data_IF_553752526724
#
_entry.id   IF_553752526724
#
_cell.length_a   1.000
_cell.length_b   1.000
_cell.length_c   1.000
_cell.angle_alpha   90.00
_cell.angle_beta   90.00
_cell.angle_gamma   90.00
#
_symmetry.space_group_name_H-M   'P 1'
#
loop_
_entity.id
_entity.type
_entity.pdbx_description
1 polymer ?
#
# COMPACT_ATOMS: atom_id res chain seq x y z
N UNK A 1 -13.63 30.75 31.57
CA UNK A 1 -13.74 29.50 30.34
C UNK A 1 -12.86 29.69 29.83
N UNK A 2 -11.34 30.03 30.00
CA UNK A 2 -10.07 29.85 28.58
C UNK A 2 -10.12 28.36 28.92
N UNK A 3 -10.92 28.15 27.69
CA UNK A 3 -9.99 26.64 27.00
C UNK A 3 -10.82 25.33 26.62
N UNK A 4 -12.22 25.17 26.69
CA UNK A 4 -13.05 24.59 26.30
C UNK A 4 -13.36 25.09 24.69
N UNK A 5 -13.06 23.82 23.54
CA UNK A 5 -13.87 24.40 22.50
C UNK A 5 -15.08 23.64 22.09
N UNK A 6 -15.68 24.53 21.43
CA UNK A 6 -16.82 24.00 21.10
C UNK A 6 -17.48 23.36 20.20
N UNK A 7 -18.18 22.62 19.59
CA UNK A 7 -18.78 21.32 18.91
C UNK A 7 -18.15 21.99 17.90
N UNK A 8 -18.78 23.04 17.33
CA UNK A 8 -18.27 23.80 16.16
C UNK A 8 -16.44 24.09 15.46
N UNK A 9 -16.04 24.09 16.76
CA UNK A 9 -14.78 24.53 16.63
C UNK A 9 -14.18 22.86 16.46
N UNK A 10 -14.21 22.05 17.31
CA UNK A 10 -13.68 20.70 17.37
C UNK A 10 -13.77 20.43 15.67
N UNK A 11 -15.35 20.25 15.14
CA UNK A 11 -15.40 19.97 13.76
C UNK A 11 -14.60 19.99 13.08
N UNK A 12 -14.48 21.76 12.79
CA UNK A 12 -13.95 22.87 11.77
C UNK A 12 -12.59 22.23 11.88
N UNK A 13 -11.81 22.20 13.33
CA UNK A 13 -10.26 21.86 13.29
C UNK A 13 -10.10 19.96 12.84
N UNK A 14 -11.25 19.36 13.06
CA UNK A 14 -11.11 17.51 12.42
C UNK A 14 -10.76 17.63 11.14
N UNK A 15 -12.27 18.71 10.50
CA UNK A 15 -12.06 18.63 9.00
C UNK A 15 -10.94 19.03 8.59
N UNK A 16 -10.56 20.39 9.13
CA UNK A 16 -8.74 20.84 8.77
C UNK A 16 -7.75 19.48 8.36
N UNK A 17 -7.80 19.03 9.96
CA UNK A 17 -6.92 18.08 9.87
C UNK A 17 -6.92 16.80 9.18
N UNK A 18 -8.58 16.89 8.55
CA UNK A 18 -8.62 15.88 7.31
C UNK A 18 -8.08 15.71 5.90
N UNK A 19 -8.58 17.45 5.82
CA UNK A 19 -8.66 17.76 4.56
C UNK A 19 -6.86 17.95 4.54
N UNK A 20 -5.87 18.37 5.39
CA UNK A 20 -4.16 17.87 5.21
C UNK A 20 -3.71 16.57 5.28
N UNK A 21 -4.47 15.99 4.94
CA UNK A 21 -4.01 14.49 5.28
C UNK A 21 -3.55 14.65 7.07
N UNK A 22 -3.58 15.35 8.14
CA UNK A 22 -3.02 15.24 9.23
C UNK A 22 -3.76 14.19 10.19
N UNK A 23 -4.82 13.82 10.10
CA UNK A 23 -5.84 13.00 10.79
C UNK A 23 -6.80 12.22 9.74
N UNK A 24 -6.93 10.75 9.91
CA UNK A 24 -8.20 9.98 9.06
C UNK A 24 -9.18 10.06 9.99
N UNK A 25 -10.11 9.74 9.58
CA UNK A 25 -11.49 8.94 10.34
C UNK A 25 -11.40 7.98 10.05
N UNK A 26 -11.71 6.71 11.74
CA UNK A 26 -11.39 5.38 12.05
C UNK A 26 -12.74 4.89 12.17
N UNK A 27 -13.18 3.54 11.80
CA UNK A 27 -14.39 2.80 12.54
C UNK A 27 -14.06 2.28 13.94
N UNK A 28 -15.43 2.28 14.31
CA UNK A 28 -14.96 1.54 15.39
C UNK A 28 -14.83 0.20 15.67
N UNK A 29 -14.07 -0.39 16.93
CA UNK A 29 -13.43 -1.17 17.13
C UNK A 29 -14.49 -2.66 16.30
N UNK A 30 -15.63 -2.34 16.85
CA UNK A 30 -16.77 -3.65 16.43
C UNK A 30 -17.03 -3.46 15.10
N UNK A 31 -16.35 -2.66 14.02
CA UNK A 31 -16.81 -2.54 12.72
C UNK A 31 -15.82 -2.80 12.06
N UNK A 32 -14.44 -2.18 12.75
CA UNK A 32 -13.03 -3.06 12.69
C UNK A 32 -13.29 -4.38 12.43
N UNK A 33 -12.94 -5.01 13.74
CA UNK A 33 -12.64 -6.23 13.95
C UNK A 33 -13.78 -7.43 12.78
N UNK A 34 -15.07 -6.76 12.84
CA UNK A 34 -15.79 -7.14 11.41
C UNK A 34 -15.34 -7.34 10.24
N UNK A 35 -14.92 -6.27 9.70
CA UNK A 35 -14.54 -6.13 8.65
C UNK A 35 -13.06 -6.93 8.44
N UNK A 36 -12.11 -6.81 9.09
CA UNK A 36 -10.98 -7.32 9.33
C UNK A 36 -10.56 -8.78 8.37
N UNK A 37 -11.61 -9.91 8.47
CA UNK A 37 -11.29 -10.75 7.55
C UNK A 37 -11.53 -10.86 5.84
N UNK A 38 -12.72 -9.32 5.54
CA UNK A 38 -13.09 -9.53 4.76
C UNK A 38 -12.28 -8.85 3.67
N UNK A 39 -11.55 -7.80 4.42
CA UNK A 39 -10.51 -6.99 3.83
C UNK A 39 -9.10 -7.82 3.75
N UNK A 40 -8.63 -8.73 4.42
CA UNK A 40 -7.56 -9.46 4.04
C UNK A 40 -7.57 -10.28 2.79
N UNK A 41 -8.90 -11.26 3.28
CA UNK A 41 -9.05 -11.66 1.90
C UNK A 41 -9.47 -11.13 0.44
N UNK A 42 -9.81 -9.98 0.63
CA UNK A 42 -10.07 -9.22 -0.59
C UNK A 42 -8.59 -8.08 -0.91
N UNK A 43 -7.46 -8.04 -0.42
CA UNK A 43 -6.32 -7.78 -0.15
C UNK A 43 -5.22 -8.98 -0.76
N UNK A 44 -5.71 -9.76 -0.54
CA UNK A 44 -5.03 -10.97 -0.45
C UNK A 44 -5.22 -11.32 -2.33
N UNK A 45 -6.56 -11.48 -2.43
CA UNK A 45 -6.97 -11.63 -4.32
C UNK A 45 -6.65 -10.32 -5.01
N UNK A 46 -6.65 -9.47 -4.52
CA UNK A 46 -5.52 -8.25 -5.51
C UNK A 46 -4.23 -8.56 -5.61
N UNK A 47 -3.79 -8.58 -4.47
CA UNK A 47 -1.81 -8.77 -4.54
C UNK A 47 -1.83 -10.11 -5.29
N UNK A 48 -2.73 -10.96 -5.56
CA UNK A 48 -2.21 -12.16 -6.24
C UNK A 48 -2.49 -11.79 -8.25
N UNK A 49 -3.86 -10.96 -7.80
CA UNK A 49 -4.60 -10.48 -9.15
C UNK A 49 -2.93 -9.64 -9.72
N UNK A 50 -2.18 -9.02 -8.87
CA UNK A 50 -1.28 -7.95 -9.36
C UNK A 50 0.08 -8.67 -10.35
N UNK A 51 -0.17 -10.04 -10.07
CA UNK A 51 1.35 -10.89 -10.78
C UNK A 51 0.96 -10.79 -11.75
N UNK A 52 -0.76 -11.20 -12.75
CA UNK A 52 -1.00 -11.31 -13.83
C UNK A 52 -1.14 -9.66 -14.41
N UNK A 53 -1.72 -9.68 -14.09
CA UNK A 53 -2.22 -8.17 -14.70
C UNK A 53 -2.63 -6.97 -13.32
N UNK A 54 -2.53 -5.63 -13.94
CA UNK A 54 -2.76 -4.94 -12.25
C UNK A 54 -4.09 -4.09 -12.68
N UNK A 55 -5.28 -4.41 -13.28
CA UNK A 55 -6.56 -3.58 -13.16
C UNK A 55 -6.91 -3.42 -12.00
N UNK A 56 -6.61 -3.78 -11.06
CA UNK A 56 -6.71 -3.48 -9.45
C UNK A 56 -5.84 -2.73 -8.57
N UNK A 57 -5.89 -1.40 -8.39
CA UNK A 57 -4.99 -0.73 -7.80
C UNK A 57 -5.44 -0.05 -6.39
N UNK A 58 -6.03 -0.84 -5.88
CA UNK A 58 -6.21 -0.32 -4.45
C UNK A 58 -5.97 -1.60 -3.05
N UNK A 59 -5.88 -1.30 -1.93
CA UNK A 59 -6.19 -1.88 -1.04
C UNK A 59 -6.70 -1.58 -0.30
N UNK A 60 -7.94 -2.11 0.62
CA UNK A 60 -8.54 -1.54 1.50
C UNK A 60 -7.90 -1.62 3.13
N UNK A 61 -8.72 -0.45 3.85
CA UNK A 61 -8.16 -0.74 4.68
C UNK A 61 -9.53 -1.25 5.88
N UNK A 62 -9.53 -2.27 6.99
CA UNK A 62 -10.85 -2.30 7.94
C UNK A 62 -10.95 -1.22 9.13
N UNK A 63 -9.13 -0.49 9.42
CA UNK A 63 -9.95 0.71 10.09
C UNK A 63 -10.25 1.90 9.52
N UNK A 64 -10.29 2.42 8.48
CA UNK A 64 -10.45 3.47 8.22
C UNK A 64 -12.04 3.34 6.98
N UNK A 65 -12.25 2.20 6.46
CA UNK A 65 -13.55 1.67 5.32
C UNK A 65 -12.63 2.68 3.99
N UNK A 66 -11.16 2.64 3.98
CA UNK A 66 -11.30 2.97 2.36
C UNK A 66 -10.17 2.71 2.01
N UNK A 67 -9.57 2.93 0.91
CA UNK A 67 -9.34 2.23 -0.22
C UNK A 67 -7.96 3.21 -0.20
N UNK A 68 -6.39 2.54 0.10
CA UNK A 68 -5.19 2.75 -0.21
C UNK A 68 -4.58 2.60 -2.14
N UNK A 69 -4.76 3.68 -2.90
CA UNK A 69 -3.90 3.57 -3.76
C UNK A 69 -3.08 2.69 -4.31
N UNK A 70 -2.38 2.00 -4.81
CA UNK A 70 -1.28 1.62 -5.30
C UNK A 70 -1.16 1.03 -7.03
N UNK A 71 0.30 1.15 -7.42
CA UNK A 71 0.57 0.74 -8.56
C UNK A 71 0.92 -0.55 -8.80
N UNK A 72 0.82 -1.19 -9.93
CA UNK A 72 1.24 -2.54 -9.66
C UNK A 72 2.26 -3.04 -9.19
N UNK A 73 4.12 -2.61 -9.48
CA UNK A 73 4.64 -2.90 -8.37
C UNK A 73 4.95 -2.53 -7.14
N UNK A 74 4.32 -1.67 -6.53
CA UNK A 74 3.74 -0.98 -4.70
C UNK A 74 2.98 -2.91 -4.79
N UNK A 75 1.68 -2.76 -5.35
CA UNK A 75 1.28 -4.53 -4.74
C UNK A 75 1.70 -5.29 -4.91
N UNK A 76 2.82 -5.41 -5.92
CA UNK A 76 3.79 -6.48 -6.07
C UNK A 76 4.49 -6.72 -4.97
N UNK A 77 4.82 -5.30 -3.93
CA UNK A 77 5.81 -5.30 -2.92
C UNK A 77 5.34 -5.42 -1.84
N UNK A 78 3.74 -5.02 -1.35
CA UNK A 78 2.93 -5.36 -0.61
C UNK A 78 2.89 -7.05 -0.44
N UNK A 79 2.63 -7.59 -1.56
CA UNK A 79 2.58 -8.93 -1.53
C UNK A 79 3.71 -10.04 -0.83
N UNK A 80 4.73 -9.28 -1.64
CA UNK A 80 6.26 -9.69 -0.78
C UNK A 80 6.38 -9.65 0.91
N UNK A 81 5.95 -8.54 1.68
CA UNK A 81 6.23 -7.84 2.83
C UNK A 81 4.32 -8.59 3.27
N UNK A 82 3.97 -9.12 3.04
CA UNK A 82 2.20 -9.63 3.62
C UNK A 82 2.99 -11.16 3.74
N UNK A 83 3.92 -11.63 3.11
CA UNK A 83 4.71 -12.82 2.58
C UNK A 83 5.59 -12.98 3.65
N UNK A 84 5.63 -12.11 4.79
CA UNK A 84 6.76 -12.34 5.72
C UNK A 84 8.28 -11.65 5.37
N UNK A 85 8.62 -11.16 4.06
CA UNK A 85 9.58 -10.77 3.95
C UNK A 85 9.81 -9.05 4.45
N UNK A 86 11.21 -8.79 5.07
CA UNK A 86 11.01 -7.88 5.86
C UNK A 86 11.92 -7.11 5.25
N UNK A 87 12.57 -7.55 4.03
CA UNK A 87 14.03 -6.18 3.55
C UNK A 87 13.62 -6.26 1.94
N UNK A 88 13.63 -4.50 1.67
CA UNK A 88 13.17 -4.13 0.50
C UNK A 88 14.06 -4.94 -0.70
N UNK A 89 15.49 -5.24 -0.64
CA UNK A 89 16.13 -5.67 -1.45
C UNK A 89 15.37 -7.39 -1.57
N UNK A 90 15.14 -8.39 -0.85
CA UNK A 90 14.26 -9.17 -1.23
C UNK A 90 12.76 -9.43 -2.23
N UNK A 91 12.19 -8.04 -1.69
CA UNK A 91 10.73 -7.44 -2.49
C UNK A 91 11.05 -7.39 -3.99
N UNK A 92 12.36 -6.40 -4.06
CA UNK A 92 12.89 -6.25 -5.36
C UNK A 92 12.99 -7.82 -6.40
N UNK A 93 13.72 -8.29 -5.60
CA UNK A 93 14.23 -9.77 -6.10
C UNK A 93 12.72 -10.57 -6.59
N UNK A 94 12.11 -10.38 -5.84
CA UNK A 94 10.49 -11.48 -5.76
C UNK A 94 9.80 -11.03 -6.72
N UNK A 95 9.77 -9.55 -7.00
CA UNK A 95 9.14 -8.70 -7.95
C UNK A 95 9.85 -8.90 -9.46
N UNK A 96 11.44 -9.21 -9.29
CA UNK A 96 12.06 -9.52 -10.35
C UNK A 96 11.22 -10.61 -10.94
N UNK A 97 11.41 -11.85 -10.08
CA UNK A 97 11.28 -13.36 -10.45
C UNK A 97 9.40 -13.18 -11.34
N UNK A 98 8.96 -12.70 -10.80
CA UNK A 98 7.53 -12.54 -11.35
C UNK A 98 7.58 -12.07 -12.82
N UNK A 99 7.87 -10.63 -12.94
CA UNK A 99 8.17 -9.92 -14.12
C UNK A 99 8.76 -11.03 -15.41
N UNK A 100 9.75 -11.36 -15.19
CA UNK A 100 10.74 -12.23 -15.73
C UNK A 100 10.07 -13.59 -16.45
N UNK A 101 9.23 -14.40 -15.60
CA UNK A 101 8.37 -15.27 -15.57
C UNK A 101 7.30 -14.82 -16.83
N UNK A 102 6.73 -13.49 -17.11
CA UNK A 102 6.15 -13.37 -17.74
C UNK A 102 6.79 -12.53 -19.16
N UNK A 103 8.23 -12.73 -19.05
CA UNK A 103 8.40 -12.11 -20.01
C UNK A 103 8.42 -10.25 -20.06
N UNK A 104 8.22 -9.70 -18.56
CA UNK A 104 8.31 -8.37 -18.84
C UNK A 104 9.62 -8.05 -18.22
N UNK A 105 9.58 -6.38 -18.42
CA UNK A 105 10.71 -5.88 -17.85
C UNK A 105 10.01 -4.71 -17.03
N UNK A 106 11.18 -3.71 -16.34
CA UNK A 106 10.73 -2.43 -15.89
C UNK A 106 10.61 -1.75 -16.87
N UNK A 107 9.78 -0.72 -16.97
CA UNK A 107 9.48 0.95 -18.08
C UNK A 107 10.41 1.91 -17.26
N UNK A 108 11.37 2.91 -17.09
CA UNK A 108 11.92 3.97 -17.71
C UNK A 108 12.56 5.12 -18.48
N UNK A 109 11.63 5.56 -17.60
CA UNK A 109 11.38 6.81 -19.03
C UNK A 109 11.01 6.63 -20.38
N UNK A 110 9.74 5.41 -20.40
CA UNK A 110 9.03 4.91 -21.34
C UNK A 110 9.60 3.45 -22.15
N UNK A 111 10.57 3.53 -22.02
CA UNK A 111 11.79 2.34 -22.35
C UNK A 111 11.97 1.05 -21.61
N UNK A 112 11.75 0.04 -22.56
CA UNK A 112 12.46 -1.40 -21.35
C UNK A 112 13.36 -1.50 -21.11
N UNK A 113 13.75 -1.16 -19.37
CA UNK A 113 15.34 -1.46 -19.68
C UNK A 113 15.93 -3.02 -19.59
N UNK A 114 16.97 -3.21 -19.95
CA UNK A 114 17.55 -4.65 -20.41
C UNK A 114 18.72 -4.74 -19.66
N UNK A 115 18.33 -6.45 -19.40
CA UNK A 115 18.82 -7.34 -18.37
C UNK A 115 18.32 -7.10 -16.96
N UNK A 116 19.22 -8.21 -16.40
CA UNK A 116 18.69 -8.70 -15.23
C UNK A 116 18.92 -7.47 -14.29
N UNK A 117 20.34 -6.78 -13.88
CA UNK A 117 21.02 -5.89 -13.45
C UNK A 117 20.17 -4.42 -13.57
N UNK A 118 19.47 -4.32 -14.43
CA UNK A 118 19.19 -2.84 -14.75
C UNK A 118 17.59 -2.86 -14.22
N UNK A 119 16.91 -3.70 -14.26
CA UNK A 119 16.00 -4.27 -13.97
C UNK A 119 15.60 -4.13 -12.33
N UNK A 120 16.75 -5.08 -11.84
CA UNK A 120 16.82 -5.34 -10.07
C UNK A 120 17.56 -3.72 -9.44
N UNK A 121 17.94 -3.07 -10.65
CA UNK A 121 18.86 -1.82 -9.62
C UNK A 121 17.42 -1.16 -9.66
N UNK A 122 16.58 -1.19 -10.82
CA UNK A 122 15.05 -0.16 -10.39
C UNK A 122 14.35 -0.95 -9.89
N UNK A 123 13.87 -2.09 -9.38
CA UNK A 123 13.00 -2.61 -8.11
C UNK A 123 13.93 -2.30 -7.06
N UNK A 124 14.76 -2.00 -6.98
CA UNK A 124 15.29 -2.11 -5.56
C UNK A 124 15.67 -0.42 -5.36
N UNK A 125 15.40 0.63 -5.99
CA UNK A 125 15.31 1.79 -6.06
C UNK A 125 13.81 1.92 -5.41
N UNK A 126 12.58 1.82 -6.33
CA UNK A 126 11.28 1.88 -5.80
C UNK A 126 10.83 0.97 -4.83
N UNK A 127 11.70 0.10 -4.33
CA UNK A 127 11.28 -1.22 -3.27
C UNK A 127 12.13 -0.03 -1.84
N UNK A 128 12.73 0.73 -1.85
CA UNK A 128 13.30 1.26 -0.96
C UNK A 128 12.32 2.95 -0.53
N UNK A 129 12.02 3.41 -1.99
CA UNK A 129 10.98 4.30 -1.83
C UNK A 129 9.45 3.93 -1.09
N UNK A 130 9.20 2.43 -1.66
CA UNK A 130 7.95 2.08 -0.87
C UNK A 130 8.11 1.88 0.47
N UNK A 131 9.41 0.98 1.16
CA UNK A 131 9.46 0.91 2.14
C UNK A 131 9.31 2.36 3.13
N UNK A 132 9.81 3.45 2.44
CA UNK A 132 10.32 4.91 3.15
C UNK A 132 8.46 5.25 3.30
N UNK A 133 7.83 5.36 2.19
CA UNK A 133 6.25 5.98 2.39
C UNK A 133 5.11 5.17 2.23
N UNK A 134 5.32 3.68 1.36
CA UNK A 134 3.63 3.63 1.46
C UNK A 134 3.77 2.42 2.80
N UNK A 135 4.83 1.39 3.43
CA UNK A 135 5.19 1.01 4.36
C UNK A 135 4.56 1.22 5.61
N UNK A 136 4.62 2.51 5.99
CA UNK A 136 4.23 3.11 6.88
C UNK A 136 2.72 3.37 6.85
N UNK A 137 2.01 3.62 5.74
CA UNK A 137 0.61 3.75 5.24
C UNK A 137 -0.19 2.73 5.52
N UNK A 138 0.91 1.58 5.03
CA UNK A 138 0.10 -0.01 5.17
C UNK A 138 -0.34 -0.34 6.79
N UNK A 139 0.80 0.05 7.78
CA UNK A 139 0.73 -0.41 9.03
C UNK A 139 -0.33 0.34 9.59
N UNK A 140 -0.61 1.64 9.77
CA UNK A 140 -1.23 2.54 10.04
C UNK A 140 -2.37 2.50 9.91
N UNK A 141 -2.70 2.17 8.57
CA UNK A 141 -4.31 1.53 8.07
C UNK A 141 -4.79 0.36 8.76
N UNK A 142 -3.62 -0.38 9.07
CA UNK A 142 -3.73 -1.99 9.58
C UNK A 142 -4.08 -3.00 8.50
N UNK A 143 -3.37 -2.59 6.91
CA UNK A 143 -3.78 -3.48 5.81
C UNK A 143 -2.55 -4.66 5.76
N UNK A 144 -3.17 -5.60 7.25
CA UNK A 144 -1.80 -7.03 7.22
C UNK A 144 -2.66 -8.04 6.55
N UNK A 145 -2.26 -9.40 7.02
CA UNK A 145 -2.28 -10.62 6.49
C UNK A 145 -3.11 -11.08 7.54
#
# INVERSE_FOLDING_TARGET
>A
DRGKLNEVQIFSALTLLHAKNDAALVQDEASVESARARCRAFNRMVTESARHNGEIYYLISPLSGSALNMGRIDLLFAAAYLQGQQQPAQWAESVWRILQSYGQAMLKDGEALQGEEANLAELNRLAEEFAANRLTALKALQIEN
#
